data_IF_510776037925
#
_entry.id   IF_510776037925
#
_cell.length_a   1.000
_cell.length_b   1.000
_cell.length_c   1.000
_cell.angle_alpha   90.00
_cell.angle_beta   90.00
_cell.angle_gamma   90.00
#
_symmetry.space_group_name_H-M   'P 1'
#
loop_
_entity.id
_entity.type
_entity.pdbx_description
1 polymer ?
#
# COMPACT_ATOMS: atom_id res chain seq x y z
N UNK A 1 28.96 54.47 -38.79
CA UNK A 1 27.92 53.71 -38.40
C UNK A 1 28.33 52.50 -37.32
N UNK A 2 28.09 51.61 -35.64
CA UNK A 2 28.31 50.85 -35.43
C UNK A 2 29.70 49.99 -34.82
N UNK A 3 29.62 50.31 -33.78
CA UNK A 3 30.96 49.56 -32.91
C UNK A 3 30.82 48.29 -32.89
N UNK A 4 31.65 47.44 -32.63
CA UNK A 4 32.35 46.46 -32.52
C UNK A 4 32.02 45.89 -30.92
N UNK A 5 31.18 45.07 -30.33
CA UNK A 5 31.44 44.67 -28.96
C UNK A 5 32.32 43.77 -28.65
N UNK A 6 33.49 45.13 -28.08
CA UNK A 6 34.71 44.66 -26.99
C UNK A 6 34.75 44.34 -25.44
N UNK A 7 33.62 44.75 -24.93
CA UNK A 7 33.62 44.28 -23.43
C UNK A 7 32.93 43.13 -22.75
N UNK A 8 33.45 42.31 -22.72
CA UNK A 8 32.88 41.16 -22.23
C UNK A 8 34.52 39.62 -21.66
N UNK A 9 35.31 40.30 -21.77
CA UNK A 9 36.16 39.46 -21.14
C UNK A 9 36.94 39.88 -20.21
N UNK A 10 37.39 40.72 -19.23
CA UNK A 10 38.07 41.33 -18.26
C UNK A 10 37.39 40.86 -17.28
N UNK A 11 36.28 40.54 -16.58
CA UNK A 11 35.59 40.29 -15.08
C UNK A 11 35.47 39.08 -14.39
N UNK A 12 36.04 37.79 -15.46
CA UNK A 12 35.84 36.79 -15.33
C UNK A 12 36.92 35.91 -14.50
N UNK A 13 38.24 36.56 -14.62
CA UNK A 13 39.33 35.65 -14.03
C UNK A 13 39.93 36.38 -13.03
N UNK A 14 39.78 36.25 -11.73
CA UNK A 14 40.59 36.56 -10.82
C UNK A 14 40.20 35.02 -9.22
N UNK A 15 38.78 34.55 -9.43
CA UNK A 15 38.95 33.67 -9.11
C UNK A 15 38.34 31.84 -9.42
N UNK A 16 39.27 31.32 -10.18
CA UNK A 16 38.88 30.34 -11.43
C UNK A 16 38.84 28.87 -10.37
N UNK A 17 39.36 28.76 -9.55
CA UNK A 17 39.57 27.74 -8.85
C UNK A 17 38.34 27.67 -7.74
N UNK A 18 37.69 28.85 -7.25
CA UNK A 18 36.29 28.68 -6.31
C UNK A 18 35.24 28.43 -6.82
N UNK A 19 35.16 28.74 -8.65
CA UNK A 19 34.47 28.68 -9.57
C UNK A 19 34.26 27.08 -10.13
N UNK A 20 34.97 26.56 -10.41
CA UNK A 20 35.66 25.08 -10.34
C UNK A 20 34.60 24.10 -9.02
N UNK A 21 35.53 24.53 -8.38
CA UNK A 21 34.80 23.66 -6.75
C UNK A 21 33.43 23.81 -6.46
N UNK A 22 32.81 25.39 -7.30
CA UNK A 22 31.82 25.36 -6.59
C UNK A 22 30.49 24.83 -7.95
N UNK A 23 30.94 24.58 -8.97
CA UNK A 23 30.71 23.69 -10.24
C UNK A 23 30.77 22.20 -9.69
N UNK A 24 31.67 21.83 -9.36
CA UNK A 24 32.12 20.46 -8.96
C UNK A 24 31.17 20.08 -7.95
N UNK A 25 30.90 20.92 -6.70
CA UNK A 25 30.15 20.66 -5.80
C UNK A 25 28.56 20.82 -6.13
N UNK A 26 28.19 21.34 -6.92
CA UNK A 26 26.74 21.52 -7.64
C UNK A 26 26.45 20.24 -8.28
N UNK A 27 27.51 19.69 -9.56
CA UNK A 27 26.87 18.31 -9.92
C UNK A 27 27.14 17.51 -9.46
N UNK A 28 28.33 17.14 -7.94
CA UNK A 28 28.34 16.35 -6.79
C UNK A 28 26.75 16.16 -6.20
N UNK A 29 26.19 17.07 -5.97
CA UNK A 29 24.84 17.06 -5.18
C UNK A 29 23.96 17.03 -6.17
N UNK A 30 24.26 17.39 -7.42
CA UNK A 30 22.80 16.77 -8.39
C UNK A 30 22.92 15.75 -8.57
N UNK A 31 23.98 14.77 -8.82
CA UNK A 31 24.35 13.70 -9.07
C UNK A 31 23.99 12.71 -7.80
N UNK A 32 24.02 13.20 -6.68
CA UNK A 32 23.51 12.81 -5.18
C UNK A 32 22.12 12.54 -5.29
N UNK A 33 21.29 13.62 -5.34
CA UNK A 33 19.79 13.74 -5.84
C UNK A 33 18.94 12.92 -6.95
N UNK A 34 19.86 12.80 -8.33
CA UNK A 34 19.64 11.48 -9.28
C UNK A 34 19.83 10.10 -8.55
N UNK A 35 20.39 10.39 -7.76
CA UNK A 35 21.26 8.74 -7.79
C UNK A 35 20.43 8.33 -6.22
N UNK A 36 19.83 9.39 -6.00
CA UNK A 36 18.63 8.37 -4.51
C UNK A 36 17.74 7.95 -5.06
N UNK A 37 17.46 6.85 -5.21
CA UNK A 37 16.12 6.59 -5.22
C UNK A 37 14.83 7.04 -4.28
N UNK A 38 14.58 7.47 -4.75
CA UNK A 38 13.10 8.36 -4.40
C UNK A 38 12.06 7.89 -3.98
N UNK A 39 11.90 6.80 -2.85
CA UNK A 39 10.64 5.92 -2.72
C UNK A 39 9.86 6.81 -2.29
N UNK A 40 9.12 7.56 -3.62
CA UNK A 40 7.64 8.50 -3.51
C UNK A 40 6.86 7.67 -2.80
N UNK A 41 5.90 7.98 -1.02
CA UNK A 41 4.90 7.64 -0.90
C UNK A 41 3.63 7.43 -2.19
N UNK A 42 3.13 6.98 -2.40
CA UNK A 42 1.95 6.23 -3.69
C UNK A 42 0.78 5.72 -2.69
N UNK A 43 -0.37 6.01 -2.81
CA UNK A 43 -1.40 5.60 -2.84
C UNK A 43 -1.89 4.80 -3.23
N UNK A 44 -2.65 3.39 -3.26
CA UNK A 44 -3.47 2.43 -4.01
C UNK A 44 -4.41 1.85 -3.33
N UNK A 45 -5.48 1.28 -3.94
CA UNK A 45 -6.68 0.66 -3.31
C UNK A 45 -5.94 -0.83 -3.07
N UNK A 46 -6.09 -1.71 -2.22
CA UNK A 46 -5.93 -2.80 -2.31
C UNK A 46 -7.01 -3.75 -1.91
N UNK A 47 -7.18 -4.57 -2.00
CA UNK A 47 -8.34 -5.56 -1.93
C UNK A 47 -8.34 -6.63 -0.49
N UNK A 48 -9.65 -6.40 0.44
CA UNK A 48 -9.34 -7.04 1.32
C UNK A 48 -9.43 -8.39 1.37
N UNK A 49 -8.97 -9.17 1.94
CA UNK A 49 -8.82 -10.80 2.41
C UNK A 49 -9.09 -10.98 3.60
N UNK A 50 -10.07 -11.33 4.05
CA UNK A 50 -10.26 -11.99 5.10
C UNK A 50 -9.34 -13.52 6.26
N UNK A 51 -8.81 -13.36 7.13
CA UNK A 51 -8.76 -14.43 7.90
C UNK A 51 -9.40 -15.05 8.67
N UNK A 52 -9.86 -16.32 8.20
CA UNK A 52 -11.12 -17.15 9.25
C UNK A 52 -10.04 -17.81 9.31
N UNK A 53 -10.12 -18.61 10.91
CA UNK A 53 -9.95 -19.05 11.06
C UNK A 53 -10.71 -20.20 12.06
N UNK A 54 -10.83 -21.12 12.22
CA UNK A 54 -11.42 -22.33 13.39
C UNK A 54 -12.16 -23.09 12.56
N UNK A 55 -13.04 -24.07 12.69
CA UNK A 55 -14.31 -24.78 12.36
C UNK A 55 -15.90 -24.54 13.29
N UNK A 56 -16.90 -23.99 12.05
CA UNK A 56 -18.11 -24.05 12.47
C UNK A 56 -18.53 -25.27 13.22
N UNK A 57 -19.61 -24.61 14.53
CA UNK A 57 -20.20 -25.92 15.23
C UNK A 57 -20.12 -26.81 14.32
N UNK A 58 -20.38 -28.30 14.88
CA UNK A 58 -20.66 -29.70 14.26
C UNK A 58 -22.03 -29.88 13.15
N UNK A 59 -21.95 -29.48 12.35
CA UNK A 59 -23.03 -29.97 11.10
C UNK A 59 -23.13 -28.64 10.30
N UNK A 60 -22.56 -27.90 11.02
CA UNK A 60 -22.60 -26.36 10.00
C UNK A 60 -21.45 -26.10 9.27
N UNK A 61 -21.28 -25.59 8.27
CA UNK A 61 -20.23 -25.39 6.88
C UNK A 61 -20.09 -23.30 6.69
N UNK A 62 -19.17 -23.55 6.61
CA UNK A 62 -19.09 -21.60 6.21
C UNK A 62 -19.71 -21.41 4.64
N UNK A 63 -20.77 -20.73 4.90
CA UNK A 63 -21.25 -20.58 3.12
C UNK A 63 -20.59 -19.65 2.17
N UNK A 64 -20.38 -18.18 3.18
CA UNK A 64 -19.67 -17.31 2.52
C UNK A 64 -18.96 -16.38 3.50
N UNK A 65 -18.22 -15.37 2.89
CA UNK A 65 -17.58 -14.23 3.86
C UNK A 65 -17.86 -13.03 3.09
N UNK A 66 -18.67 -11.70 3.88
CA UNK A 66 -18.69 -10.71 3.41
C UNK A 66 -18.12 -9.38 4.11
N UNK A 67 -17.28 -9.14 2.99
CA UNK A 67 -16.09 -8.03 4.51
C UNK A 67 -16.64 -6.80 3.12
N UNK A 68 -16.95 -5.90 4.29
CA UNK A 68 -17.10 -4.25 4.06
C UNK A 68 -16.16 -3.14 4.56
N UNK A 69 -16.01 -2.62 4.01
CA UNK A 69 -15.59 -2.78 2.58
C UNK A 69 -14.81 -3.93 2.08
N UNK A 70 -14.93 -4.04 0.57
CA UNK A 70 -14.28 -4.87 -0.36
C UNK A 70 -12.81 -4.63 -0.64
N UNK A 71 -12.28 -2.96 -0.27
CA UNK A 71 -10.72 -2.95 -0.34
C UNK A 71 -10.61 -1.24 0.70
N UNK A 72 -9.50 -0.97 0.52
CA UNK A 72 -8.99 0.19 1.43
C UNK A 72 -7.61 0.39 0.50
N UNK A 73 -7.87 1.98 0.76
CA UNK A 73 -6.94 2.96 0.42
C UNK A 73 -5.68 2.73 1.49
N UNK A 74 -4.50 2.22 0.82
CA UNK A 74 -3.14 2.68 1.81
C UNK A 74 -2.00 3.76 1.12
N UNK A 75 -1.39 3.89 2.31
CA UNK A 75 -0.60 4.96 1.42
C UNK A 75 0.89 4.15 2.23
N UNK A 76 2.24 4.50 1.22
CA UNK A 76 3.81 3.57 2.05
C UNK A 76 4.13 3.74 0.52
N UNK A 77 6.10 2.99 0.81
CA UNK A 77 6.40 3.27 -0.30
C UNK A 77 6.10 2.47 -1.51
N UNK A 78 6.36 2.98 -2.62
CA UNK A 78 5.73 2.72 -4.08
C UNK A 78 6.24 0.88 -4.23
N UNK A 79 7.41 0.76 -3.77
CA UNK A 79 8.29 -0.17 -3.81
C UNK A 79 7.52 -1.76 -2.90
N UNK A 80 7.17 -1.42 -2.18
CA UNK A 80 5.76 -2.18 -1.18
C UNK A 80 4.91 -2.35 -1.66
N UNK A 81 3.79 -1.12 -1.97
CA UNK A 81 2.72 -0.89 -2.75
C UNK A 81 2.27 -1.82 -4.13
N UNK A 82 3.29 -1.76 -5.26
CA UNK A 82 3.38 -2.44 -6.52
C UNK A 82 3.80 -3.83 -6.39
N UNK A 83 4.25 -4.81 -5.04
CA UNK A 83 4.01 -5.87 -4.77
C UNK A 83 3.24 -6.37 -4.24
N UNK A 84 2.16 -5.85 -4.09
CA UNK A 84 0.65 -6.10 -3.53
C UNK A 84 -0.59 -6.14 -3.57
N UNK A 85 -1.51 -7.01 -4.17
CA UNK A 85 -2.91 -6.49 -4.50
C UNK A 85 -3.88 -6.42 -3.97
N UNK A 86 -3.34 -7.45 -2.47
CA UNK A 86 -4.51 -7.90 -1.11
C UNK A 86 -3.79 -7.53 0.18
N UNK A 87 -4.70 -7.20 1.25
CA UNK A 87 -4.34 -7.71 2.35
C UNK A 87 -4.75 -8.30 3.36
N UNK A 88 -4.69 -9.01 4.23
CA UNK A 88 -5.40 -9.48 5.29
C UNK A 88 -6.06 -8.85 6.41
N UNK A 89 -6.98 -9.52 7.02
CA UNK A 89 -7.41 -8.56 8.10
C UNK A 89 -7.13 -9.50 8.87
N UNK A 90 -6.83 -8.96 10.76
CA UNK A 90 -6.75 -9.63 11.91
C UNK A 90 -7.63 -10.31 11.85
N UNK A 91 -7.31 -12.23 12.24
CA UNK A 91 -8.05 -13.62 12.60
C UNK A 91 -8.98 -13.56 12.96
N UNK A 92 -10.11 -14.16 12.11
CA UNK A 92 -11.58 -13.77 12.74
C UNK A 92 -11.60 -15.69 12.85
N UNK A 93 -12.08 -15.49 14.23
CA UNK A 93 -12.23 -16.95 14.95
C UNK A 93 -13.82 -17.32 14.76
N UNK A 94 -14.39 -18.80 13.93
CA UNK A 94 -15.64 -18.85 14.24
C UNK A 94 -16.01 -20.49 14.43
N UNK A 95 -14.59 -20.63 15.37
CA UNK A 95 -14.78 -21.52 16.83
C UNK A 95 -16.09 -22.36 17.18
N UNK A 96 -17.16 -23.18 16.74
CA UNK A 96 -18.26 -23.53 17.62
C UNK A 96 -19.38 -22.51 17.16
N UNK A 97 -19.49 -21.55 16.13
CA UNK A 97 -20.10 -20.72 16.03
C UNK A 97 -21.00 -20.93 14.39
N UNK A 98 -22.52 -20.38 14.67
CA UNK A 98 -23.62 -20.40 14.13
C UNK A 98 -23.48 -19.32 12.72
N UNK A 99 -23.13 -18.03 13.62
CA UNK A 99 -22.92 -16.69 12.48
C UNK A 99 -22.28 -15.73 13.18
N UNK A 100 -20.91 -15.15 12.54
CA UNK A 100 -20.42 -14.47 13.10
C UNK A 100 -20.15 -13.21 12.02
N UNK A 101 -20.11 -11.83 12.96
CA UNK A 101 -20.07 -10.47 12.18
C UNK A 101 -19.23 -9.82 13.16
N UNK A 102 -18.18 -9.74 13.05
CA UNK A 102 -17.01 -8.95 13.82
C UNK A 102 -16.01 -8.05 12.73
N UNK A 103 -15.85 -6.80 14.02
CA UNK A 103 -15.27 -5.46 13.29
C UNK A 103 -13.83 -6.41 13.75
N UNK A 104 -12.99 -6.06 12.60
CA UNK A 104 -11.44 -6.53 12.76
C UNK A 104 -10.62 -5.21 12.15
N UNK A 105 -9.31 -5.50 12.56
CA UNK A 105 -8.21 -4.48 11.98
C UNK A 105 -7.89 -4.85 10.72
N UNK A 106 -7.17 -4.19 10.12
CA UNK A 106 -6.22 -4.72 8.86
C UNK A 106 -4.84 -4.98 9.48
N UNK A 107 -4.55 -6.57 9.16
CA UNK A 107 -3.00 -6.88 9.14
C UNK A 107 -2.12 -5.96 8.34
N UNK A 108 -1.56 -4.51 8.28
CA UNK A 108 -0.93 -3.93 7.68
C UNK A 108 0.51 -4.32 8.34
N UNK A 109 1.38 -4.43 7.36
CA UNK A 109 2.84 -3.98 7.23
C UNK A 109 3.18 -2.84 8.23
N UNK A 110 4.35 -2.05 9.13
CA UNK A 110 4.58 -1.00 9.86
C UNK A 110 5.17 0.05 8.50
N UNK A 111 5.20 -0.46 6.89
CA UNK A 111 5.78 0.73 6.01
C UNK A 111 3.81 1.08 5.36
N UNK A 112 3.22 0.53 6.01
CA UNK A 112 1.73 0.86 4.90
C UNK A 112 1.04 1.38 6.35
N UNK A 113 0.19 2.57 5.63
CA UNK A 113 -0.97 3.03 6.34
C UNK A 113 -2.10 2.97 5.78
N UNK A 114 -3.24 2.90 6.43
CA UNK A 114 -4.55 2.94 5.64
C UNK A 114 -5.39 4.42 5.81
N UNK A 115 -5.39 4.69 4.33
CA UNK A 115 -6.04 6.37 4.38
C UNK A 115 -7.36 6.44 4.59
N UNK A 116 -8.27 5.21 4.57
CA UNK A 116 -9.70 5.28 4.63
C UNK A 116 -10.08 4.00 3.94
N UNK A 117 -11.37 2.67 4.58
CA UNK A 117 -11.17 3.06 6.32
C UNK A 117 -9.96 2.56 7.44
N UNK A 118 -10.79 3.11 8.84
CA UNK A 118 -9.28 2.27 9.50
C UNK A 118 -10.16 0.90 10.07
N UNK A 119 -11.09 0.46 9.63
CA UNK A 119 -11.95 -0.68 10.17
C UNK A 119 -12.52 -1.52 9.28
N UNK A 120 -12.84 -2.77 9.67
CA UNK A 120 -13.21 -3.19 8.44
C UNK A 120 -14.23 -4.25 9.07
N UNK A 121 -15.59 -4.65 8.69
CA UNK A 121 -16.88 -5.58 8.61
C UNK A 121 -16.66 -6.42 7.86
N UNK A 122 -16.35 -8.12 9.06
CA UNK A 122 -16.24 -9.31 7.95
C UNK A 122 -17.05 -9.81 8.65
N UNK A 123 -18.40 -10.31 8.30
CA UNK A 123 -19.52 -10.93 8.45
C UNK A 123 -19.50 -12.50 7.50
N UNK A 124 -18.76 -13.59 8.60
CA UNK A 124 -18.69 -15.20 8.24
C UNK A 124 -20.62 -15.29 8.09
N UNK A 125 -20.87 -15.99 7.07
CA UNK A 125 -22.83 -16.91 6.89
C UNK A 125 -22.35 -17.98 7.46
N UNK A 126 -22.67 -18.71 7.77
CA UNK A 126 -22.39 -20.17 8.24
C UNK A 126 -23.81 -20.99 7.92
N UNK A 127 -24.35 -21.97 7.50
CA UNK A 127 -25.37 -22.45 7.45
C UNK A 127 -25.03 -24.10 7.55
N UNK A 128 -26.33 -24.64 8.12
CA UNK A 128 -26.19 -26.08 8.41
C UNK A 128 -25.84 -26.90 6.77
N UNK A 129 -24.95 -27.90 7.21
CA UNK A 129 -24.67 -28.81 6.18
C UNK A 129 -25.88 -30.17 5.82
N UNK A 130 -26.91 -30.19 7.04
CA UNK A 130 -27.87 -30.84 6.60
C UNK A 130 -28.73 -30.08 5.39
N UNK A 131 -28.86 -28.95 5.33
CA UNK A 131 -29.64 -28.02 4.34
C UNK A 131 -28.54 -28.53 3.19
N UNK A 132 -27.38 -28.14 2.84
CA UNK A 132 -26.99 -28.37 1.83
C UNK A 132 -27.10 -29.83 1.17
N UNK A 133 -27.09 -30.94 2.18
CA UNK A 133 -27.34 -32.72 0.98
C UNK A 133 -29.00 -32.61 -0.03
N UNK A 134 -30.37 -31.64 0.95
CA UNK A 134 -30.94 -31.61 0.15
C UNK A 134 -31.31 -30.61 -0.86
N UNK A 135 -30.35 -29.49 -1.36
CA UNK A 135 -30.22 -28.71 -2.74
C UNK A 135 -29.25 -29.46 -3.73
N UNK A 136 -29.20 -30.63 -3.42
CA UNK A 136 -28.30 -31.28 -4.69
C UNK A 136 -29.32 -32.80 -5.34
N UNK A 137 -29.96 -32.97 -5.20
CA UNK A 137 -30.93 -33.75 -5.28
C UNK A 137 -32.20 -33.18 -6.44
N UNK A 138 -32.00 -32.07 -7.62
CA UNK A 138 -32.90 -31.93 -8.38
C UNK A 138 -32.15 -31.90 -10.00
#
# INVERSE_FOLDING_TARGET
>A
MRGGPRLLSRLLTRDLGLKALAVAAAAGAWLYVTTAERDQPTVRALRIAPDVRGEPAPGYVVEGVVVEPPAVQVVGPRSTIERRDTVTTAPVDVSGRETVADTVALALPDSLRPVRPMGVRVTVRIRSEEGMRKGSSR
#
